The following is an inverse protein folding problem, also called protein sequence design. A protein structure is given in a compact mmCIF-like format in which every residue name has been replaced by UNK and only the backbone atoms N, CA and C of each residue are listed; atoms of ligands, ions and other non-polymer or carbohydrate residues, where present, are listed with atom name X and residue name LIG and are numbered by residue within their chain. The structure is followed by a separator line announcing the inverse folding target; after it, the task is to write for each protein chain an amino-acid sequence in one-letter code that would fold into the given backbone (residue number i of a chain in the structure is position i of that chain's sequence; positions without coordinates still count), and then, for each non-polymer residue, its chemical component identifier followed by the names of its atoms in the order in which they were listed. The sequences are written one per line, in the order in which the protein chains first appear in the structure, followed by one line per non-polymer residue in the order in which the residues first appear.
data_IF_239111897292
#
_entry.id   IF_239111897292
#
_cell.length_a   1.000
_cell.length_b   1.000
_cell.length_c   1.000
_cell.angle_alpha   90.00
_cell.angle_beta   90.00
_cell.angle_gamma   90.00
#
_symmetry.space_group_name_H-M   'P 1'
#
loop_
_entity.id
_entity.type
_entity.pdbx_description
1 polymer ?
#
# COMPACT_ATOMS: atom_id res chain seq x y z
N UNK A 1 -9.83 -2.75 -23.53
CA UNK A 1 -8.84 -1.74 -23.41
C UNK A 1 -8.72 -1.64 -21.85
N UNK A 2 -7.61 -2.25 -21.39
CA UNK A 2 -7.00 -1.47 -19.99
C UNK A 2 -6.76 0.21 -20.01
N UNK A 3 -7.19 0.70 -19.39
CA UNK A 3 -6.93 2.03 -19.61
C UNK A 3 -5.88 2.68 -19.04
N UNK A 4 -4.34 2.67 -19.76
CA UNK A 4 -3.25 3.19 -18.95
C UNK A 4 -3.05 4.18 -17.63
N UNK A 5 -2.57 3.61 -16.36
CA UNK A 5 -3.18 4.55 -15.53
C UNK A 5 -3.01 5.83 -15.06
N UNK A 6 -3.59 6.51 -15.18
CA UNK A 6 -3.73 8.18 -14.85
C UNK A 6 -2.47 8.68 -13.89
N UNK A 7 -1.82 9.63 -14.71
CA UNK A 7 -0.89 10.51 -13.54
C UNK A 7 -1.07 10.36 -12.44
N UNK A 8 -2.41 11.11 -12.31
CA UNK A 8 -3.24 11.68 -10.62
C UNK A 8 -3.17 10.43 -9.96
N UNK A 9 -3.58 8.80 -10.63
CA UNK A 9 -3.80 8.33 -9.64
C UNK A 9 -2.22 7.44 -9.52
N UNK A 10 -1.08 7.22 -10.43
CA UNK A 10 -0.33 7.31 -9.92
C UNK A 10 0.44 8.11 -9.18
N UNK A 11 0.41 9.31 -8.64
CA UNK A 11 0.76 10.23 -7.76
C UNK A 11 0.08 9.94 -6.54
N UNK A 12 -1.29 9.54 -6.75
CA UNK A 12 -2.30 9.58 -5.86
C UNK A 12 -1.42 7.97 -4.68
N UNK A 13 -1.47 6.95 -5.43
CA UNK A 13 -0.68 5.55 -5.01
C UNK A 13 0.80 6.00 -4.45
N UNK A 14 1.91 6.63 -5.05
CA UNK A 14 2.91 7.44 -4.72
C UNK A 14 2.65 8.17 -3.15
N UNK A 15 2.22 8.67 -2.72
CA UNK A 15 1.66 9.52 -1.72
C UNK A 15 1.11 8.75 -0.41
N UNK A 16 -0.01 8.02 -1.35
CA UNK A 16 -0.32 6.89 0.11
C UNK A 16 0.90 6.18 0.36
N UNK A 17 1.62 5.14 -0.22
CA UNK A 17 2.97 3.87 -0.08
C UNK A 17 3.73 4.98 0.79
N UNK A 18 4.26 5.99 0.40
CA UNK A 18 5.19 7.17 1.46
C UNK A 18 4.48 7.20 3.25
N UNK A 19 3.33 6.76 3.10
CA UNK A 19 2.63 6.59 4.46
C UNK A 19 3.10 5.50 5.52
N UNK A 20 3.31 4.46 4.78
CA UNK A 20 3.77 3.54 5.37
C UNK A 20 4.81 2.80 4.79
N UNK A 21 5.07 2.03 5.97
CA UNK A 21 6.78 1.43 6.29
C UNK A 21 6.72 0.55 5.34
N UNK A 22 7.22 0.80 4.00
CA UNK A 22 7.61 -0.31 2.90
C UNK A 22 8.88 -0.62 3.28
N UNK A 23 9.40 -2.17 3.03
CA UNK A 23 10.48 -2.82 2.69
C UNK A 23 11.64 -2.33 2.36
N UNK A 24 12.76 -2.87 2.33
CA UNK A 24 13.79 -2.47 1.18
C UNK A 24 13.84 -2.53 -0.37
N UNK A 25 12.88 -3.97 -0.41
CA UNK A 25 12.65 -4.27 -1.97
C UNK A 25 11.49 -3.51 -2.46
N UNK A 26 10.46 -2.96 -1.39
CA UNK A 26 9.49 -2.30 -2.22
C UNK A 26 9.79 -0.56 -2.28
N UNK A 27 10.65 -0.59 -1.45
CA UNK A 27 11.15 0.92 -1.58
C UNK A 27 11.69 0.94 -3.38
N UNK A 28 12.77 0.13 -2.94
CA UNK A 28 14.09 0.03 -3.93
C UNK A 28 12.61 -0.12 -5.90
N UNK A 29 11.78 -0.84 -5.74
CA UNK A 29 10.35 -1.10 -6.81
C UNK A 29 10.20 0.39 -6.88
N UNK A 30 9.86 1.36 -5.83
CA UNK A 30 9.08 2.34 -5.90
C UNK A 30 9.46 3.56 -6.69
N UNK A 31 10.82 3.52 -5.82
CA UNK A 31 11.92 4.29 -6.89
C UNK A 31 12.02 4.37 -8.15
N UNK A 32 12.32 2.25 -8.36
CA UNK A 32 12.68 2.42 -10.08
C UNK A 32 11.50 3.28 -11.19
N UNK A 33 10.09 2.47 -10.47
CA UNK A 33 8.95 2.92 -11.27
C UNK A 33 9.00 4.47 -10.86
N UNK A 34 9.18 5.11 -10.08
CA UNK A 34 9.12 6.65 -9.80
C UNK A 34 9.92 7.04 -11.21
N UNK A 35 11.08 6.72 -11.14
CA UNK A 35 12.10 7.41 -12.19
C UNK A 35 11.88 6.86 -13.55
N UNK A 36 11.38 5.64 -13.88
CA UNK A 36 10.60 5.00 -15.30
C UNK A 36 9.56 5.99 -15.64
N UNK A 37 8.44 6.69 -14.73
CA UNK A 37 7.59 7.14 -15.05
C UNK A 37 7.86 8.83 -15.49
N UNK A 38 9.09 8.89 -14.57
CA UNK A 38 9.51 10.73 -14.93
C UNK A 38 10.55 10.65 -15.93
N UNK A 39 10.66 9.24 -16.75
CA UNK A 39 10.94 9.73 -18.31
C UNK A 39 10.39 9.13 -19.13
N UNK A 40 9.41 8.39 -18.81
CA UNK A 40 8.79 7.76 -20.01
C UNK A 40 6.98 8.70 -19.88
N UNK A 41 7.37 9.22 -18.79
CA UNK A 41 5.18 10.05 -18.38
C UNK A 41 4.46 8.66 -18.17
N UNK A 42 4.58 7.50 -18.47
CA UNK A 42 4.00 6.29 -18.41
C UNK A 42 4.31 4.97 -17.20
N UNK A 43 3.60 3.86 -16.82
CA UNK A 43 3.92 2.99 -16.53
C UNK A 43 3.59 1.59 -17.11
N UNK A 44 3.86 0.70 -16.99
CA UNK A 44 3.66 -0.52 -17.48
C UNK A 44 2.43 -1.01 -17.00
N UNK A 45 1.65 -1.91 -17.06
CA UNK A 45 0.37 -2.22 -16.84
C UNK A 45 0.98 -3.59 -15.47
N UNK A 46 2.49 -3.99 -15.28
CA UNK A 46 3.12 -4.78 -14.28
C UNK A 46 3.79 -4.34 -13.29
N UNK A 47 3.93 -3.15 -13.54
CA UNK A 47 4.33 -2.19 -12.64
C UNK A 47 3.43 -1.42 -11.86
N UNK A 48 1.90 -1.21 -12.54
CA UNK A 48 0.53 -0.78 -11.75
C UNK A 48 0.16 -1.74 -11.01
N UNK A 49 0.22 -3.46 -11.56
CA UNK A 49 -0.51 -3.88 -11.04
C UNK A 49 0.74 -4.51 -9.39
N UNK A 50 2.13 -4.57 -9.78
CA UNK A 50 2.50 -4.84 -8.63
C UNK A 50 2.49 -3.63 -7.62
N UNK A 51 2.32 -2.35 -7.93
CA UNK A 51 2.34 -1.11 -7.01
C UNK A 51 1.15 -0.84 -6.16
N UNK A 52 0.05 -1.38 -7.05
CA UNK A 52 -1.89 -1.74 -6.62
C UNK A 52 -1.37 -2.98 -5.49
N UNK A 53 -0.63 -4.03 -5.43
CA UNK A 53 -0.54 -5.47 -4.80
C UNK A 53 -0.06 -4.70 -3.45
N UNK A 54 1.14 -3.91 -3.75
CA UNK A 54 1.75 -3.24 -2.38
C UNK A 54 0.92 -2.42 -1.51
N UNK A 55 0.21 -1.56 -2.49
CA UNK A 55 -0.74 -0.26 -1.68
C UNK A 55 -1.83 -1.41 -1.44
N UNK A 56 -2.82 -2.40 -1.85
CA UNK A 56 -3.57 -2.87 -0.55
C UNK A 56 -3.07 -4.08 0.88
N UNK A 57 -2.01 -4.45 0.30
CA UNK A 57 -1.51 -5.11 1.50
C UNK A 57 -0.99 -4.68 2.39
N UNK A 58 -0.38 -2.96 2.27
CA UNK A 58 -0.22 -2.26 3.65
C UNK A 58 -1.70 -1.48 4.22
N UNK A 59 -2.46 -1.41 3.43
CA UNK A 59 -4.02 -0.70 3.76
C UNK A 59 -4.57 -1.99 4.88
N UNK A 60 -4.36 -3.37 4.58
CA UNK A 60 -4.85 -4.48 5.24
C UNK A 60 -4.50 -4.63 6.28
N UNK A 61 -2.62 -4.31 6.06
CA UNK A 61 -2.43 -4.76 7.54
C UNK A 61 -2.56 -3.82 8.31
N UNK A 62 -2.66 -2.11 8.23
CA UNK A 62 -3.00 -1.31 8.99
C UNK A 62 -4.70 -1.44 9.56
N UNK A 63 -5.52 -2.23 8.56
CA UNK A 63 -6.89 -2.42 8.92
C UNK A 63 -6.83 -3.73 10.27
N UNK A 64 -5.92 -4.35 9.42
CA UNK A 64 -5.93 -5.94 10.87
C UNK A 64 -5.35 -5.37 12.11
N UNK A 65 -4.37 -4.05 12.16
CA UNK A 65 -3.87 -3.94 13.26
C UNK A 65 -4.62 -2.82 13.88
N UNK A 66 -5.58 -2.38 13.59
CA UNK A 66 -6.59 -1.32 13.78
C UNK A 66 -7.59 -2.16 14.58
N UNK A 67 -8.24 -3.33 14.10
CA UNK A 67 -9.19 -5.07 14.42
C UNK A 67 -8.73 -5.23 15.44
N UNK A 68 -7.42 -5.66 16.11
CA UNK A 68 -6.83 -6.07 17.34
C UNK A 68 -6.78 -4.80 18.42
N UNK A 69 -7.06 -4.03 17.93
CA UNK A 69 -7.13 -2.80 19.24
C UNK A 69 -8.45 -2.24 19.98
N UNK A 70 -9.79 -3.40 19.19
CA UNK A 70 -10.94 -3.15 19.56
C UNK A 70 -11.16 -4.81 20.15
N UNK A 71 -10.51 -5.51 20.94
CA UNK A 71 -10.55 -6.09 21.60
C UNK A 71 -11.19 -6.03 22.89
N UNK A 72 -12.19 -6.42 23.49
CA UNK A 72 -12.89 -6.05 25.11
C UNK A 72 -12.31 -6.47 26.12
N UNK A 73 -11.49 -6.26 26.73
CA UNK A 73 -10.42 -6.50 27.86
C UNK A 73 -11.44 -6.96 28.83
N UNK A 74 -11.15 -8.66 29.24
CA UNK A 74 -11.96 -9.16 29.88
C UNK A 74 -12.57 -9.07 31.22
N UNK A 75 -14.04 -9.69 30.82
CA UNK A 75 -14.69 -9.69 31.83
C UNK A 75 -14.11 -10.49 33.49
N UNK A 76 -14.17 -9.86 34.74
CA UNK A 76 -13.72 -9.98 35.73
C UNK A 76 -14.18 -11.37 35.89
N UNK A 77 -13.61 -12.68 35.84
CA UNK A 77 -14.00 -14.34 36.71
C UNK A 77 -14.10 -14.09 38.21
N UNK A 78 -15.42 -13.64 38.05
CA UNK A 78 -15.97 -14.08 40.01
C UNK A 78 -15.33 -15.71 40.16
N UNK A 79 -14.84 -15.65 40.74
CA UNK A 79 -14.58 -17.28 41.56
C UNK A 79 -15.25 -16.91 42.41
N UNK A 80 -16.15 -18.49 42.66
CA UNK A 80 -17.07 -18.59 44.13
C UNK A 80 -16.36 -19.33 44.76
#
# INVERSE_FOLDING_TARGET
MKTIMDQERFKCILSVLKRYELTLREKQFVEAVEKYFNENGKITDQQESVLEGICREKIWIRKASFSQNNLPKGLPSKAA
#
